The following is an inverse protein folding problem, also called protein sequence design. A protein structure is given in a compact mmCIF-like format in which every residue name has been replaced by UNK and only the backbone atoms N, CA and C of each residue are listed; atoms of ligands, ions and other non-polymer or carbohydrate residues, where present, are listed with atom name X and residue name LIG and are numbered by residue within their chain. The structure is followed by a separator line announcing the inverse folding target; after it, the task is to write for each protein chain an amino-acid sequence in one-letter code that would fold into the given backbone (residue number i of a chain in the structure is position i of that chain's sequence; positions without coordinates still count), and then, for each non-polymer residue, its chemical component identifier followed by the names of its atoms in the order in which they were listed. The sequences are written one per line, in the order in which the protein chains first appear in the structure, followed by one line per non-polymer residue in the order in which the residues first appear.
data_IF_807721030592
#
_entry.id   IF_807721030592
#
_cell.length_a   1.000
_cell.length_b   1.000
_cell.length_c   1.000
_cell.angle_alpha   90.00
_cell.angle_beta   90.00
_cell.angle_gamma   90.00
#
_symmetry.space_group_name_H-M   'P 1'
#
loop_
_entity.id
_entity.type
_entity.pdbx_description
1 polymer ?
#
# COMPACT_ATOMS: atom_id res chain seq x y z
N UNK A 1 10.66 -21.45 -31.19
CA UNK A 1 8.85 -20.51 -30.22
C UNK A 1 9.59 -21.34 -28.68
N UNK A 2 9.89 -20.38 -28.20
CA UNK A 2 9.84 -20.39 -26.81
C UNK A 2 8.86 -19.67 -25.88
N UNK A 3 7.91 -20.47 -25.81
CA UNK A 3 6.61 -19.40 -24.76
C UNK A 3 7.57 -19.20 -23.57
N UNK A 4 7.57 -18.03 -22.99
CA UNK A 4 7.99 -17.73 -21.80
C UNK A 4 6.62 -17.06 -21.28
N UNK A 5 5.89 -17.58 -20.15
CA UNK A 5 5.29 -18.05 -19.06
C UNK A 5 5.38 -16.85 -18.28
N UNK A 6 5.27 -15.52 -18.55
CA UNK A 6 5.40 -14.88 -17.04
C UNK A 6 4.00 -15.41 -16.63
N UNK A 7 4.26 -16.07 -15.00
CA UNK A 7 3.88 -16.42 -14.32
C UNK A 7 3.22 -14.97 -13.90
N UNK A 8 2.24 -14.51 -14.10
CA UNK A 8 1.04 -13.35 -13.42
C UNK A 8 1.31 -13.88 -12.02
N UNK A 9 2.23 -13.61 -11.15
CA UNK A 9 1.95 -13.25 -9.92
C UNK A 9 0.74 -12.06 -9.49
N UNK A 10 -0.33 -12.49 -8.82
CA UNK A 10 -1.05 -11.10 -9.05
C UNK A 10 -0.06 -10.20 -7.91
N UNK A 11 -0.08 -9.06 -8.45
CA UNK A 11 0.99 -7.87 -8.03
C UNK A 11 0.52 -8.23 -6.26
N UNK A 12 1.21 -8.69 -5.72
CA UNK A 12 1.08 -8.92 -3.92
C UNK A 12 1.84 -7.27 -3.90
N UNK A 13 1.22 -6.16 -3.97
CA UNK A 13 1.72 -5.13 -3.07
C UNK A 13 3.01 -5.23 -3.14
N UNK A 14 3.96 -4.82 -3.82
CA UNK A 14 5.23 -4.57 -3.90
C UNK A 14 6.11 -4.03 -2.81
N UNK A 15 4.90 -2.92 -2.10
CA UNK A 15 5.44 -1.87 -1.47
C UNK A 15 4.88 -2.69 -0.22
N UNK A 16 3.88 -3.07 0.44
CA UNK A 16 3.48 -3.08 1.42
C UNK A 16 2.27 -2.30 1.90
N UNK A 17 1.64 -1.88 0.86
CA UNK A 17 0.92 -0.70 1.48
C UNK A 17 -0.37 -0.85 1.81
N UNK A 18 -1.05 -2.01 1.74
CA UNK A 18 -2.34 -1.86 2.77
C UNK A 18 -2.20 -2.52 3.85
N UNK A 19 -0.75 -3.53 4.25
CA UNK A 19 -0.03 -3.81 5.32
C UNK A 19 0.68 -2.92 6.17
N UNK A 20 1.20 -1.62 5.33
CA UNK A 20 1.81 -0.18 6.47
C UNK A 20 0.20 0.65 7.04
N UNK A 21 -0.57 0.84 5.95
CA UNK A 21 -1.86 1.46 6.38
C UNK A 21 -2.47 0.89 7.60
N UNK A 22 -2.57 -0.56 7.86
CA UNK A 22 -3.49 -1.20 8.84
C UNK A 22 -2.37 -0.98 9.97
N UNK A 23 -0.85 -1.22 9.84
CA UNK A 23 -0.42 -0.65 11.03
C UNK A 23 -0.37 0.96 11.62
N UNK A 24 -0.50 1.76 10.36
CA UNK A 24 -0.64 2.99 10.55
C UNK A 24 -1.97 3.38 12.22
N UNK A 25 -3.22 2.72 11.06
CA UNK A 25 -4.52 2.66 11.69
C UNK A 25 -4.33 1.58 13.44
N UNK A 26 -3.65 0.95 13.27
CA UNK A 26 -3.19 0.36 14.81
C UNK A 26 -2.81 1.15 15.39
N UNK A 27 -1.68 1.74 15.51
CA UNK A 27 -0.89 3.04 16.03
C UNK A 27 -1.68 4.01 15.83
N UNK A 28 -2.51 4.48 15.89
CA UNK A 28 -3.48 5.49 15.70
C UNK A 28 -3.45 6.37 17.06
N UNK A 29 -2.30 6.76 17.84
CA UNK A 29 -1.87 7.80 18.35
C UNK A 29 -2.56 9.11 17.49
N UNK A 30 -3.61 10.59 18.19
CA UNK A 30 -3.89 11.14 17.50
C UNK A 30 -2.75 12.16 16.73
N UNK A 31 -1.21 12.07 17.28
CA UNK A 31 -0.23 12.25 16.63
C UNK A 31 0.13 11.91 15.03
N UNK A 32 -0.41 10.46 14.87
CA UNK A 32 0.27 10.24 14.30
C UNK A 32 -0.82 10.37 12.96
N UNK A 33 -2.64 10.42 12.90
CA UNK A 33 -3.22 11.11 12.74
C UNK A 33 -3.15 12.77 11.33
N UNK A 34 -2.60 13.42 12.65
CA UNK A 34 -2.44 14.73 11.92
C UNK A 34 -1.24 14.47 11.35
N UNK A 35 -0.37 13.61 11.54
CA UNK A 35 1.53 13.62 10.28
C UNK A 35 1.34 13.31 8.60
N UNK A 36 1.61 14.22 8.41
CA UNK A 36 1.65 14.48 7.03
C UNK A 36 1.78 12.84 6.13
N UNK A 37 3.01 11.87 6.88
CA UNK A 37 2.69 10.34 6.47
C UNK A 37 1.80 9.18 6.15
N UNK A 38 0.58 9.90 7.52
CA UNK A 38 -0.53 9.38 7.35
C UNK A 38 -1.77 10.06 5.79
N UNK A 39 -1.20 10.97 6.04
CA UNK A 39 -2.58 11.20 4.83
C UNK A 39 -1.60 11.08 3.61
N UNK A 40 -0.61 11.20 3.35
CA UNK A 40 -0.01 10.31 2.06
C UNK A 40 -0.11 9.32 1.87
N UNK A 41 -0.14 8.52 3.42
CA UNK A 41 -0.01 7.20 2.63
C UNK A 41 -1.78 6.56 2.12
N UNK A 42 -2.52 7.39 2.69
CA UNK A 42 -3.85 7.23 2.70
C UNK A 42 -3.60 7.60 0.89
N UNK A 43 -3.81 8.73 0.73
CA UNK A 43 -3.44 9.18 -0.70
C UNK A 43 -2.52 7.99 -1.70
N UNK A 44 -1.71 7.31 -1.46
CA UNK A 44 -1.33 6.21 -2.18
C UNK A 44 -2.20 4.98 -2.14
N UNK A 45 -3.20 4.75 -1.00
CA UNK A 45 -3.78 3.71 -1.26
C UNK A 45 -4.97 3.70 -2.51
N UNK A 46 -5.36 5.16 -2.19
CA UNK A 46 -6.41 5.73 -2.74
C UNK A 46 -6.26 5.92 -4.54
N UNK A 47 -4.76 5.90 -4.94
CA UNK A 47 -4.36 6.41 -6.28
C UNK A 47 -4.05 4.82 -6.57
N UNK A 48 -3.84 3.53 -5.96
CA UNK A 48 -4.21 2.26 -6.57
C UNK A 48 -4.82 2.03 -7.63
N UNK A 49 -6.19 2.90 -8.03
CA UNK A 49 -7.49 2.37 -8.91
C UNK A 49 -7.39 2.74 -10.27
N UNK A 50 -6.27 3.76 -10.54
CA UNK A 50 -6.00 4.67 -11.39
C UNK A 50 -5.14 3.97 -12.60
#
# INVERSE_FOLDING_TARGET
MSQATSSLTPDMDPYGIPQAIKMLDCMSEEVLKASPLYFFSLKLLLNQDK
#
